data_IF_326938444047
#
_entry.id   IF_326938444047
#
_cell.length_a   1.000
_cell.length_b   1.000
_cell.length_c   1.000
_cell.angle_alpha   90.00
_cell.angle_beta   90.00
_cell.angle_gamma   90.00
#
_symmetry.space_group_name_H-M   'P 1'
#
loop_
_entity.id
_entity.type
_entity.pdbx_description
1 polymer ?
#
# COMPACT_ATOMS: atom_id res chain seq x y z
N UNK A 1 -13.78 -6.08 17.52
CA UNK A 1 -14.85 -6.18 16.29
C UNK A 1 -14.90 -7.25 15.67
N UNK A 2 -13.82 -8.29 15.53
CA UNK A 2 -14.14 -9.82 15.03
C UNK A 2 -14.18 -10.75 15.98
N UNK A 3 -15.27 -10.83 17.03
CA UNK A 3 -15.81 -11.69 17.72
C UNK A 3 -16.38 -13.00 17.18
N UNK A 4 -17.24 -12.71 16.24
CA UNK A 4 -17.60 -13.99 15.41
C UNK A 4 -17.09 -14.41 13.88
N UNK A 5 -15.91 -14.37 13.90
CA UNK A 5 -15.23 -14.10 12.53
C UNK A 5 -15.67 -13.85 11.49
N UNK A 6 -16.12 -12.57 11.61
CA UNK A 6 -17.31 -12.21 10.30
C UNK A 6 -16.72 -10.75 9.53
N UNK A 7 -15.57 -10.32 10.10
CA UNK A 7 -14.95 -9.26 9.55
C UNK A 7 -14.52 -9.45 8.26
N UNK A 8 -15.19 -8.52 7.36
CA UNK A 8 -14.51 -8.99 5.72
C UNK A 8 -13.41 -7.83 5.50
N UNK A 9 -12.69 -8.48 4.31
CA UNK A 9 -11.52 -7.98 3.77
C UNK A 9 -11.93 -6.41 3.82
N UNK A 10 -11.25 -5.44 4.30
CA UNK A 10 -11.36 -3.98 4.74
C UNK A 10 -9.92 -3.36 4.13
N UNK A 11 -9.56 -2.19 3.60
CA UNK A 11 -9.11 -1.27 3.31
C UNK A 11 -9.83 0.13 3.99
N UNK A 12 -8.55 0.56 4.94
CA UNK A 12 -8.79 2.29 5.64
C UNK A 12 -8.38 2.99 5.32
N UNK A 13 -8.91 3.93 4.78
CA UNK A 13 -7.88 5.45 4.72
C UNK A 13 -8.86 6.53 5.66
N UNK A 14 -7.16 7.37 5.53
CA UNK A 14 -7.80 8.56 6.42
C UNK A 14 -7.22 10.05 5.44
N UNK A 15 -8.35 10.89 6.34
CA UNK A 15 -7.43 12.51 4.96
C UNK A 15 -6.95 13.26 5.68
N UNK A 16 -6.50 13.18 6.75
CA UNK A 16 -5.26 13.95 8.13
C UNK A 16 -4.02 12.98 8.10
N UNK A 17 -2.92 13.74 7.41
CA UNK A 17 -1.44 12.66 7.34
C UNK A 17 -1.04 12.18 8.90
N UNK A 18 -1.60 13.06 10.28
CA UNK A 18 -1.56 12.38 11.48
C UNK A 18 -2.25 11.38 12.15
N UNK A 19 -2.78 10.93 11.28
CA UNK A 19 -3.40 9.25 11.46
C UNK A 19 -3.00 8.55 10.72
N UNK A 20 -2.14 8.85 10.22
CA UNK A 20 -1.06 7.54 9.38
C UNK A 20 -0.53 6.14 9.77
N UNK A 21 0.04 6.70 10.93
CA UNK A 21 0.54 5.09 12.22
C UNK A 21 -0.54 4.97 13.02
N UNK A 22 -1.68 5.76 13.53
CA UNK A 22 -2.85 4.61 13.85
C UNK A 22 -3.53 3.60 12.80
N UNK A 23 -3.55 4.57 11.82
CA UNK A 23 -4.49 3.62 10.90
C UNK A 23 -3.71 2.33 9.82
N UNK A 24 -2.14 2.16 10.14
CA UNK A 24 -1.61 1.62 9.53
C UNK A 24 -1.47 0.18 11.11
N UNK A 25 -1.50 1.21 11.99
CA UNK A 25 -1.30 -0.19 13.59
C UNK A 25 -2.93 -1.12 13.88
N UNK A 26 -3.98 0.15 13.33
CA UNK A 26 -4.90 -0.26 13.30
C UNK A 26 -5.46 -1.91 12.48
N UNK A 27 -4.96 -2.18 11.12
CA UNK A 27 -4.96 -2.96 10.07
C UNK A 27 -4.09 -4.17 10.97
N UNK A 28 -3.13 -3.42 11.44
CA UNK A 28 -2.61 -5.10 12.45
C UNK A 28 -3.67 -5.81 13.36
N UNK A 29 -4.26 -5.00 14.08
CA UNK A 29 -4.80 -5.54 15.36
C UNK A 29 -6.16 -6.70 15.03
N UNK A 30 -6.18 -6.61 13.32
CA UNK A 30 -7.58 -7.43 13.03
C UNK A 30 -7.14 -8.19 11.39
N UNK A 31 -5.86 -8.42 11.44
CA UNK A 31 -5.04 -9.40 10.59
C UNK A 31 -4.61 -11.00 11.07
N UNK A 32 -5.47 -11.53 10.63
CA UNK A 32 -5.91 -13.04 11.60
C UNK A 32 -4.92 -14.16 10.22
N UNK A 33 -4.30 -13.87 9.74
CA UNK A 33 -3.85 -14.88 8.72
C UNK A 33 -4.33 -15.72 7.79
N UNK A 34 -5.61 -15.12 7.71
CA UNK A 34 -6.86 -16.27 7.18
C UNK A 34 -6.23 -16.08 5.27
N UNK A 35 -5.94 -14.63 5.06
CA UNK A 35 -5.63 -14.24 3.72
C UNK A 35 -4.18 -13.12 4.39
N UNK A 36 -3.45 -12.98 3.41
CA UNK A 36 -2.08 -11.99 3.10
C UNK A 36 -3.21 -10.29 3.03
N UNK A 37 -3.10 -10.22 4.21
CA UNK A 37 -2.95 -8.53 4.44
C UNK A 37 -4.88 -8.81 4.14
N UNK A 38 -5.50 -9.05 5.26
CA UNK A 38 -7.01 -9.10 5.23
C UNK A 38 -7.30 -7.57 5.31
N UNK A 39 -6.80 -6.98 6.23
CA UNK A 39 -7.19 -5.69 6.53
C UNK A 39 -5.82 -4.39 6.30
N UNK A 40 -5.93 -3.92 5.10
CA UNK A 40 -5.03 -2.94 4.46
C UNK A 40 -5.62 -1.60 5.07
N UNK A 41 -3.95 -0.82 5.11
CA UNK A 41 -3.84 1.09 4.45
C UNK A 41 -3.78 1.06 3.65
N UNK A 42 -4.95 1.63 3.23
CA UNK A 42 -5.14 2.20 1.88
C UNK A 42 -3.63 3.51 1.17
N UNK A 43 -3.81 3.47 0.34
CA UNK A 43 -3.00 4.57 -0.61
C UNK A 43 -3.17 5.66 -0.01
N UNK A 44 -2.44 6.68 0.13
CA UNK A 44 -2.85 8.22 0.44
C UNK A 44 -3.78 8.90 -0.18
N UNK A 45 -4.50 8.81 0.09
CA UNK A 45 -6.22 9.39 -0.04
C UNK A 45 -6.48 11.05 -0.52
N UNK A 46 -6.79 11.39 -1.95
CA UNK A 46 -7.31 12.72 -1.69
C UNK A 46 -6.45 13.98 -1.87
N UNK A 47 -6.15 14.70 -0.85
CA UNK A 47 -5.31 15.71 -0.74
C UNK A 47 -3.78 14.89 -0.71
N UNK A 48 -3.83 13.79 0.04
CA UNK A 48 -2.66 13.29 0.34
C UNK A 48 -2.12 12.17 -1.02
N UNK A 49 -3.22 12.28 -2.27
CA UNK A 49 -2.53 11.66 -3.26
C UNK A 49 -1.98 13.15 -4.18
N UNK A 50 -0.68 12.89 -4.11
CA UNK A 50 0.50 13.40 -4.36
C UNK A 50 1.72 13.10 -3.21
N UNK A 51 2.81 13.68 -4.03
CA UNK A 51 4.17 13.15 -3.55
C UNK A 51 4.65 12.69 -2.35
N UNK A 52 4.91 13.82 -1.63
CA UNK A 52 4.75 14.11 0.12
C UNK A 52 3.90 12.75 0.97
N UNK A 53 2.57 12.80 0.63
CA UNK A 53 1.69 11.97 1.24
C UNK A 53 1.86 10.92 0.61
N UNK A 54 2.13 10.23 -0.54
CA UNK A 54 2.36 9.17 -0.69
C UNK A 54 3.18 8.87 -0.13
N UNK A 55 4.46 9.18 -0.11
CA UNK A 55 6.05 9.35 0.61
C UNK A 55 5.91 8.63 2.42
N UNK A 56 4.88 9.45 2.75
CA UNK A 56 4.97 9.57 3.99
C UNK A 56 3.30 8.38 4.80
N UNK A 57 2.66 8.29 3.57
CA UNK A 57 1.96 6.63 3.69
C UNK A 57 2.47 5.51 3.57
N UNK A 58 3.78 5.32 2.52
CA UNK A 58 4.47 4.18 1.95
C UNK A 58 5.62 4.13 3.43
N UNK A 59 5.95 5.10 3.89
CA UNK A 59 7.12 4.97 5.21
C UNK A 59 6.68 4.41 6.39
N UNK A 60 5.17 4.68 6.73
CA UNK A 60 4.54 4.00 7.97
C UNK A 60 3.98 3.04 7.26
N UNK A 61 3.81 2.53 6.22
CA UNK A 61 3.48 1.43 6.25
C UNK A 61 4.18 -0.10 5.97
N UNK A 62 5.34 0.42 5.54
CA UNK A 62 6.65 -0.16 5.65
C UNK A 62 7.43 -0.16 7.00
N UNK A 63 6.92 0.74 7.93
CA UNK A 63 7.38 0.31 8.84
C UNK A 63 6.57 -0.31 9.87
N UNK A 64 5.21 -0.07 9.57
CA UNK A 64 3.89 -0.73 10.96
C UNK A 64 3.55 -2.07 10.10
N UNK A 65 3.78 -2.17 8.77
CA UNK A 65 2.64 -3.33 8.08
C UNK A 65 3.63 -4.08 7.28
N UNK A 66 3.35 -4.84 6.25
CA UNK A 66 4.18 -5.51 5.10
C UNK A 66 4.01 -5.11 4.02
N UNK A 67 4.81 -3.95 3.56
CA UNK A 67 4.56 -3.06 1.79
C UNK A 67 4.83 -4.13 1.33
N UNK A 68 5.38 -5.57 1.18
CA UNK A 68 5.40 -6.27 0.37
C UNK A 68 3.55 -6.83 -0.15
N UNK A 69 2.81 -6.96 0.88
CA UNK A 69 1.20 -7.21 0.77
C UNK A 69 0.19 -6.02 0.46
N UNK A 70 0.71 -4.87 0.26
CA UNK A 70 -0.16 -3.78 -0.22
C UNK A 70 -0.47 -3.91 -1.67
N UNK A 71 -2.02 -3.17 -1.53
CA UNK A 71 -3.24 -3.46 -2.43
C UNK A 71 -2.59 -2.11 -3.48
N UNK A 72 -1.84 -1.21 -3.32
CA UNK A 72 -1.34 -0.57 -4.37
C UNK A 72 -2.12 0.92 -4.41
N UNK A 73 -2.77 1.37 -5.83
CA UNK A 73 -3.29 2.64 -5.75
C UNK A 73 -4.21 2.23 -6.25
N UNK A 74 -4.90 3.55 -6.53
CA UNK A 74 -6.09 3.74 -7.07
C UNK A 74 -6.49 5.08 -7.58
N UNK A 75 -6.52 5.57 -8.37
CA UNK A 75 -7.20 6.93 -9.05
C UNK A 75 -7.92 8.00 -7.94
N UNK A 76 -9.33 7.13 -7.63
CA UNK A 76 -10.28 7.99 -7.17
C UNK A 76 -10.90 9.05 -7.76
N UNK A 77 -10.82 8.95 -9.01
CA UNK A 77 -11.43 9.69 -10.05
C UNK A 77 -12.17 10.22 -10.78
N UNK A 78 -13.27 10.91 -11.18
CA UNK A 78 -13.97 10.93 -12.26
C UNK A 78 -13.43 11.48 -13.52
N UNK A 79 -12.33 11.33 -14.30
CA UNK A 79 -11.49 11.55 -14.92
C UNK A 79 -11.05 10.25 -15.74
N UNK A 80 -11.03 10.77 -17.25
CA UNK A 80 -10.68 9.05 -18.06
C UNK A 80 -8.95 9.89 -18.05
N UNK A 81 -8.30 10.69 -17.86
CA UNK A 81 -6.99 11.19 -17.71
C UNK A 81 -6.19 10.75 -16.32
N UNK A 82 -6.66 10.16 -15.37
CA UNK A 82 -6.30 10.20 -14.43
C UNK A 82 -5.32 8.99 -14.27
N UNK A 83 -5.18 8.09 -15.31
CA UNK A 83 -4.70 6.89 -15.18
C UNK A 83 -2.96 7.36 -14.87
N UNK A 84 -2.42 8.39 -15.41
CA UNK A 84 -1.40 8.93 -15.01
C UNK A 84 -1.07 9.16 -13.43
N UNK A 85 -1.61 8.96 -12.58
CA UNK A 85 -1.27 8.87 -11.14
C UNK A 85 -1.42 7.34 -10.98
N UNK A 86 -1.07 6.61 -11.66
CA UNK A 86 -0.70 5.36 -11.28
C UNK A 86 0.99 4.86 -11.49
N UNK A 87 1.34 5.85 -12.51
CA UNK A 87 2.59 6.17 -13.06
C UNK A 87 3.65 7.10 -12.00
N UNK A 88 2.50 8.45 -11.77
CA UNK A 88 3.47 9.00 -10.65
C UNK A 88 3.87 8.09 -9.11
N UNK A 89 2.62 7.46 -8.86
CA UNK A 89 2.66 6.16 -7.80
C UNK A 89 3.58 5.61 -7.87
N UNK A 90 3.86 4.80 -9.10
CA UNK A 90 5.06 3.89 -9.57
C UNK A 90 6.49 4.29 -9.42
N UNK A 91 6.57 5.46 -9.83
CA UNK A 91 7.67 6.20 -9.98
C UNK A 91 8.45 6.70 -8.54
N UNK A 92 7.37 6.91 -7.56
CA UNK A 92 7.64 7.24 -6.07
C UNK A 92 8.13 6.07 -5.37
N UNK A 93 7.15 4.97 -6.15
CA UNK A 93 7.34 3.70 -4.67
C UNK A 93 9.05 3.16 -5.92
N UNK A 94 9.35 3.17 -6.57
CA UNK A 94 10.87 2.73 -7.33
C UNK A 94 11.61 3.50 -6.66
N UNK A 95 11.38 4.92 -7.20
CA UNK A 95 12.67 5.27 -5.88
C UNK A 95 13.00 5.30 -4.32
N UNK A 96 11.44 5.22 -3.64
CA UNK A 96 11.84 4.70 -2.39
C UNK A 96 12.50 3.68 -2.19
N UNK A 97 12.09 2.56 -2.78
CA UNK A 97 12.95 0.99 -2.72
C UNK A 97 14.40 1.56 -3.69
N UNK A 98 14.50 2.13 -4.27
CA UNK A 98 15.68 2.45 -5.14
C UNK A 98 16.96 2.85 -3.75
N UNK A 99 16.16 3.93 -3.56
CA UNK A 99 16.76 4.68 -2.28
C UNK A 99 17.47 3.86 -1.20
N UNK A 100 16.53 3.00 -0.62
CA UNK A 100 16.54 2.23 0.35
C UNK A 100 17.54 1.10 0.42
N UNK A 101 17.83 0.76 -1.36
CA UNK A 101 18.95 -0.64 -1.96
C UNK A 101 20.08 0.78 -1.73
N UNK A 102 19.71 1.73 -2.17
CA UNK A 102 21.44 2.46 -2.39
C UNK A 102 22.49 2.73 -0.72
N UNK A 103 20.72 2.88 0.16
CA UNK A 103 21.49 3.31 1.53
C UNK A 103 21.62 1.84 2.08
N UNK A 104 21.70 0.65 1.52
CA UNK A 104 22.18 -0.39 2.13
C UNK A 104 20.99 -1.04 3.33
N UNK A 105 19.93 0.19 2.95
CA UNK A 105 18.95 -1.09 4.04
C UNK A 105 17.63 -2.28 3.43
N UNK A 106 17.95 -2.36 2.54
CA UNK A 106 17.45 -3.74 1.62
C UNK A 106 18.77 -4.08 1.00
N UNK A 107 18.61 -5.12 0.22
CA UNK A 107 19.51 -5.92 -0.49
C UNK A 107 19.63 -5.97 -2.22
N UNK A 108 20.18 -5.29 -2.84
CA UNK A 108 20.33 -4.83 -3.91
C UNK A 108 19.31 -6.84 -4.77
N UNK A 109 18.96 -7.01 -4.89
CA UNK A 109 17.73 -8.19 -5.47
C UNK A 109 16.77 -7.68 -6.05
N UNK A 110 17.54 -8.14 -7.10
CA UNK A 110 16.66 -7.60 -8.60
C UNK A 110 15.00 -8.88 -8.64
N UNK A 111 15.66 -10.22 -8.22
CA UNK A 111 14.28 -10.82 -8.53
C UNK A 111 13.25 -10.74 -7.23
N UNK A 112 13.56 -10.45 -5.88
CA UNK A 112 12.70 -10.37 -4.98
C UNK A 112 12.43 -8.98 -5.04
N UNK A 113 13.21 -7.56 -5.42
CA UNK A 113 12.38 -5.78 -4.84
C UNK A 113 11.57 -5.53 -6.40
N UNK A 114 11.37 -6.29 -7.59
CA UNK A 114 11.48 -6.34 -9.15
C UNK A 114 9.78 -7.33 -9.02
N UNK A 115 9.74 -8.55 -8.10
CA UNK A 115 8.48 -9.33 -7.92
C UNK A 115 7.42 -8.53 -6.78
N UNK A 116 8.34 -7.56 -5.94
CA UNK A 116 7.51 -6.49 -5.26
C UNK A 116 7.34 -5.64 -5.52
N UNK A 117 7.76 -4.71 -6.73
CA UNK A 117 7.27 -3.99 -7.19
C UNK A 117 5.94 -4.46 -8.18
N UNK A 118 5.64 -5.88 -8.98
CA UNK A 118 4.78 -5.84 -9.51
C UNK A 118 3.64 -6.30 -8.85
N UNK A 119 3.76 -7.05 -7.53
CA UNK A 119 2.92 -7.61 -6.64
C UNK A 119 2.38 -6.17 -6.36
N UNK A 120 2.57 -5.30 -5.66
CA UNK A 120 2.01 -3.65 -5.35
C UNK A 120 1.31 -3.33 -6.74
N UNK A 121 2.00 -2.91 -7.67
CA UNK A 121 1.33 -2.44 -8.86
C UNK A 121 0.49 -3.41 -9.28
N UNK A 122 -0.03 -4.35 -8.88
CA UNK A 122 -0.97 -5.19 -9.79
C UNK A 122 -1.65 -6.20 -9.41
N UNK A 123 -0.63 -7.01 -9.15
CA UNK A 123 -1.17 -8.60 -8.44
C UNK A 123 -1.62 -8.75 -7.11
N UNK A 124 -1.20 -8.04 -6.29
CA UNK A 124 -2.10 -7.95 -4.81
C UNK A 124 -3.33 -7.72 -5.11
N UNK A 125 -3.68 -6.53 -5.92
CA UNK A 125 -4.77 -5.98 -6.15
C UNK A 125 -5.65 -7.01 -6.48
N UNK A 126 -5.07 -7.70 -7.76
CA UNK A 126 -6.13 -8.90 -8.78
C UNK A 126 -6.23 -9.95 -7.54
N UNK A 127 -5.21 -10.39 -6.58
CA UNK A 127 -5.30 -11.52 -5.77
C UNK A 127 -6.54 -11.12 -4.40
N UNK A 128 -6.03 -9.52 -4.29
CA UNK A 128 -6.96 -9.44 -3.00
C UNK A 128 -8.14 -9.33 -3.42
N UNK A 129 -9.17 -8.64 -4.31
CA UNK A 129 -10.37 -8.79 -5.33
C UNK A 129 -10.95 -9.82 -5.83
N UNK A 130 -10.00 -10.81 -6.22
CA UNK A 130 -10.29 -12.24 -6.61
C UNK A 130 -10.81 -11.60 -8.51
N UNK A 131 -10.41 -10.72 -8.90
CA UNK A 131 -10.80 -10.29 -10.39
C UNK A 131 -9.57 -10.23 -11.86
N UNK A 132 -10.48 -10.74 -12.61
CA UNK A 132 -9.34 -10.86 -14.13
C UNK A 132 -9.26 -12.59 -14.14
#
# INVERSE_FOLDING_TARGET
LDRDDRLAQTILYNLNPRDNEVFATMAGNFNDGSRPGKIQWGSAWWFLDQKDGMEKQLDALSNLGLLSRFVGMLTDSRSFLSFPRHEYFRRILCNLIGRDVQNGELPADMDLLGNMVEDICYRNAKAYFQFG
#
